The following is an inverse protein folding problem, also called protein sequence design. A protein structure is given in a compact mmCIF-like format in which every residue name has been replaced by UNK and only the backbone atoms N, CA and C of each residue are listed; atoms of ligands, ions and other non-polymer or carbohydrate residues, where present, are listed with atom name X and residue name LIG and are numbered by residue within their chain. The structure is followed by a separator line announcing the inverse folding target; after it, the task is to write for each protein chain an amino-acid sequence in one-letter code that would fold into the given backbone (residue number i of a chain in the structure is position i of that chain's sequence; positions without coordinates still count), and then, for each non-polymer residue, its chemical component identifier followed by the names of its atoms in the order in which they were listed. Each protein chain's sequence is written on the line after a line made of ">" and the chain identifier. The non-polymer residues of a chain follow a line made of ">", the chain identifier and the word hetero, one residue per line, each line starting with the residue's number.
data_IF_872463991263
#
_entry.id   IF_872463991263
#
_cell.length_a   1.000
_cell.length_b   1.000
_cell.length_c   1.000
_cell.angle_alpha   90.00
_cell.angle_beta   90.00
_cell.angle_gamma   90.00
#
_symmetry.space_group_name_H-M   'P 1'
#
loop_
_entity.id
_entity.type
_entity.pdbx_description
1 polymer ?
#
# COMPACT_ATOMS: atom_id res chain seq x y z
N UNK A 1 -7.64 -9.09 2.74
CA UNK A 1 -8.17 -7.50 2.89
C UNK A 1 -7.07 -6.90 1.57
N UNK A 2 -5.91 -7.19 1.16
CA UNK A 2 -5.62 -6.49 0.36
C UNK A 2 -5.30 -7.44 -0.97
N UNK A 3 -5.74 -8.48 -0.51
CA UNK A 3 -5.63 -9.21 -1.92
C UNK A 3 -6.98 -8.55 -2.81
N UNK A 4 -7.54 -9.17 -1.90
CA UNK A 4 -9.57 -8.21 -2.32
C UNK A 4 -9.23 -7.18 -3.03
N UNK A 5 -8.48 -5.56 -2.08
CA UNK A 5 -8.54 -4.94 -3.46
C UNK A 5 -8.80 -4.47 -4.45
N UNK A 6 -7.46 -5.48 -4.65
CA UNK A 6 -6.22 -5.77 -5.86
C UNK A 6 -6.97 -6.44 -6.73
N UNK A 7 -8.14 -7.93 -6.50
CA UNK A 7 -8.72 -8.49 -7.37
C UNK A 7 -9.95 -7.50 -7.25
N UNK A 8 -10.62 -7.02 -6.82
CA UNK A 8 -12.29 -6.48 -6.72
C UNK A 8 -12.29 -4.91 -7.29
N UNK A 9 -11.32 -4.01 -6.60
CA UNK A 9 -11.55 -2.91 -6.94
C UNK A 9 -10.39 -2.44 -7.67
N UNK A 10 -9.64 -2.60 -7.59
CA UNK A 10 -8.37 -1.99 -9.02
C UNK A 10 -8.46 -3.19 -9.99
N UNK A 11 -8.18 -4.06 -10.06
CA UNK A 11 -8.58 -5.17 -11.27
C UNK A 11 -7.35 -5.34 -12.11
N UNK A 12 -6.27 -4.48 -12.01
CA UNK A 12 -5.04 -4.58 -12.84
C UNK A 12 -3.99 -4.45 -12.02
N UNK A 13 -2.77 -4.63 -12.53
CA UNK A 13 -1.35 -4.98 -12.42
C UNK A 13 -0.99 -6.39 -11.63
N UNK A 14 0.40 -5.85 -11.27
CA UNK A 14 1.14 -7.55 -10.70
C UNK A 14 0.65 -6.80 -9.16
N UNK A 15 0.44 -8.10 -8.37
CA UNK A 15 0.28 -7.76 -6.76
C UNK A 15 1.47 -8.50 -6.08
N UNK A 16 2.43 -7.82 -5.06
CA UNK A 16 3.50 -8.03 -4.81
C UNK A 16 2.69 -8.17 -3.38
N UNK A 17 2.97 -9.31 -2.23
CA UNK A 17 2.63 -9.07 -1.48
C UNK A 17 3.51 -8.92 0.07
N UNK A 18 3.90 -8.39 1.15
CA UNK A 18 4.64 -8.46 1.84
C UNK A 18 6.13 -7.61 1.05
N UNK A 19 5.74 -6.30 0.12
CA UNK A 19 6.98 -5.90 -1.05
C UNK A 19 8.11 -5.14 0.27
N UNK A 20 9.38 -5.40 -0.20
CA UNK A 20 10.52 -4.81 0.95
C UNK A 20 10.40 -4.11 0.54
N UNK A 21 10.32 -2.73 0.50
CA UNK A 21 10.57 -1.20 0.78
C UNK A 21 12.00 -0.71 1.22
N UNK A 22 12.20 -0.92 2.13
CA UNK A 22 13.29 -0.41 3.26
C UNK A 22 13.35 -2.04 3.76
N UNK A 23 15.34 -2.56 2.96
CA UNK A 23 15.89 -3.44 3.88
C UNK A 23 16.48 -3.13 5.25
N UNK A 24 16.93 -3.77 5.85
CA UNK A 24 17.39 -3.77 7.38
C UNK A 24 19.11 -2.94 7.27
N UNK A 25 18.78 -1.89 8.00
CA UNK A 25 20.39 -1.16 7.73
C UNK A 25 21.37 -2.00 8.07
N UNK A 26 22.33 -1.79 7.92
CA UNK A 26 24.06 -2.40 8.15
C UNK A 26 23.92 -1.95 9.81
N UNK A 27 24.95 -2.50 10.72
CA UNK A 27 24.70 -2.36 12.34
C UNK A 27 23.14 -1.89 12.86
N UNK A 28 22.15 -2.43 12.21
CA UNK A 28 20.82 -2.01 12.93
C UNK A 28 20.26 -0.46 12.80
N UNK A 29 21.11 0.29 11.84
CA UNK A 29 20.68 1.81 12.01
C UNK A 29 19.15 2.35 11.34
N UNK A 30 18.63 0.94 11.15
CA UNK A 30 17.10 1.25 10.88
C UNK A 30 16.52 0.09 10.63
N UNK A 31 15.12 -0.15 11.03
CA UNK A 31 14.30 -1.09 10.74
C UNK A 31 13.82 -1.40 9.13
N UNK A 32 13.39 -2.51 9.07
CA UNK A 32 12.76 -3.19 7.96
C UNK A 32 11.96 -2.50 7.43
N UNK A 33 11.35 -2.30 6.73
CA UNK A 33 9.96 -1.98 6.19
C UNK A 33 8.84 -2.70 5.49
N UNK A 34 8.10 -2.88 5.41
CA UNK A 34 7.38 -3.83 4.40
C UNK A 34 5.73 -3.44 4.12
N UNK A 35 5.67 -3.88 3.13
CA UNK A 35 4.28 -2.94 2.63
C UNK A 35 3.25 -4.19 2.52
N UNK A 36 2.38 -4.39 2.94
CA UNK A 36 1.38 -5.41 3.14
C UNK A 36 0.72 -5.35 1.35
N UNK A 37 0.32 -4.92 0.73
CA UNK A 37 0.71 -4.67 -0.82
C UNK A 37 1.27 -3.60 -1.51
N UNK A 38 2.09 -3.99 -2.89
CA UNK A 38 2.52 -3.06 -3.69
C UNK A 38 2.07 -3.62 -5.19
N UNK A 39 0.93 -3.16 -5.69
CA UNK A 39 0.85 -3.60 -6.61
C UNK A 39 1.85 -2.66 -8.35
N UNK A 40 2.37 -3.23 -9.13
CA UNK A 40 3.01 -2.84 -9.95
C UNK A 40 2.07 -2.32 -11.43
N UNK A 41 1.64 -1.05 -11.99
CA UNK A 41 0.09 -1.12 -12.68
C UNK A 41 1.13 -1.84 -13.69
N UNK A 42 1.95 -1.48 -14.78
CA UNK A 42 1.90 -2.13 -16.01
C UNK A 42 2.65 -3.52 -16.33
N UNK A 43 2.69 -3.85 -14.98
CA UNK A 43 2.68 -5.99 -15.03
C UNK A 43 1.31 -6.22 -15.29
N UNK A 44 1.53 -8.09 -15.34
CA UNK A 44 -0.02 -8.80 -16.00
C UNK A 44 -0.47 -8.84 -14.50
N UNK A 45 -1.54 -9.04 -14.69
CA UNK A 45 -2.38 -9.28 -13.48
C UNK A 45 -2.44 -10.56 -13.18
N UNK A 46 -1.42 -10.66 -11.84
CA UNK A 46 -0.92 -12.23 -11.28
C UNK A 46 -0.32 -11.48 -10.16
N UNK A 47 -0.24 -12.55 -9.07
CA UNK A 47 0.27 -12.44 -7.63
C UNK A 47 2.06 -13.24 -8.22
N UNK A 48 2.83 -12.08 -7.87
CA UNK A 48 4.46 -12.50 -7.70
C UNK A 48 4.86 -12.38 -6.19
N UNK A 49 6.40 -13.36 -6.24
CA UNK A 49 6.82 -13.43 -5.08
C UNK A 49 7.99 -12.66 -4.78
N UNK A 50 8.23 -11.75 -6.15
CA UNK A 50 9.63 -11.35 -6.19
C UNK A 50 9.51 -9.76 -4.91
N UNK A 51 9.21 -9.87 -3.56
CA UNK A 51 9.47 -8.94 -2.49
C UNK A 51 10.61 -7.92 -2.90
N UNK A 52 11.51 -8.20 -3.93
CA UNK A 52 12.66 -6.82 -3.71
C UNK A 52 12.44 -6.41 -4.93
N UNK A 53 11.61 -6.49 -6.09
CA UNK A 53 11.37 -6.10 -7.24
C UNK A 53 11.48 -4.47 -7.22
N UNK A 54 12.93 -3.92 -8.63
CA UNK A 54 12.82 -2.57 -8.46
C UNK A 54 11.42 -2.08 -8.95
N UNK A 55 11.48 -0.90 -8.54
CA UNK A 55 10.50 0.08 -9.22
C UNK A 55 10.72 0.99 -9.87
N UNK A 56 11.55 1.49 -9.59
CA UNK A 56 12.12 2.77 -10.14
C UNK A 56 12.15 2.62 -11.66
N UNK A 57 11.12 3.93 -11.87
CA UNK A 57 10.02 4.78 -12.79
C UNK A 57 9.19 3.75 -13.05
N UNK A 58 8.54 3.45 -12.28
CA UNK A 58 7.23 2.51 -12.18
C UNK A 58 5.60 3.29 -11.57
N UNK A 59 4.87 3.10 -12.26
CA UNK A 59 3.81 3.76 -11.47
C UNK A 59 3.41 2.15 -10.62
N UNK A 60 3.26 2.47 -9.44
CA UNK A 60 2.80 1.62 -8.58
C UNK A 60 1.42 2.38 -7.45
N UNK A 61 0.77 1.21 -6.82
CA UNK A 61 -0.15 1.57 -6.04
C UNK A 61 0.11 0.55 -5.00
N UNK A 62 0.49 1.41 -3.87
CA UNK A 62 0.60 0.38 -2.47
C UNK A 62 -0.81 0.43 -1.58
N UNK A 63 -0.62 -0.75 -0.99
CA UNK A 63 -1.79 -0.97 0.04
C UNK A 63 -1.73 -1.35 1.12
N UNK A 64 -2.10 -0.76 2.44
CA UNK A 64 -2.14 -0.78 3.61
C UNK A 64 -3.20 -1.03 4.43
N UNK A 65 -3.48 -2.30 4.59
CA UNK A 65 -4.36 -2.98 5.51
C UNK A 65 -4.34 -3.02 6.80
N UNK A 66 -5.70 -2.80 7.64
CA UNK A 66 -6.14 -3.12 8.76
C UNK A 66 -7.34 -3.49 9.15
N UNK A 67 -7.74 -4.63 10.16
CA UNK A 67 -9.00 -5.23 10.16
C UNK A 67 -9.68 -4.53 11.74
N UNK A 68 -9.93 -2.84 11.02
CA UNK A 68 -10.17 -2.27 11.83
C UNK A 68 -10.87 -1.19 11.49
N UNK A 69 -11.38 -0.10 12.52
CA UNK A 69 -11.76 1.41 12.12
C UNK A 69 -10.51 1.99 11.58
N UNK A 70 -10.49 2.97 10.61
CA UNK A 70 -9.26 4.02 10.17
C UNK A 70 -9.09 4.56 11.15
N UNK A 71 -7.88 4.37 11.34
CA UNK A 71 -7.43 5.35 12.76
C UNK A 71 -5.91 5.78 12.26
N UNK A 72 -5.43 7.01 12.93
CA UNK A 72 -3.84 7.20 12.85
C UNK A 72 -2.78 6.38 12.46
N UNK A 73 -2.71 4.87 12.98
CA UNK A 73 -1.27 4.30 12.93
C UNK A 73 -1.67 3.97 11.29
N UNK A 74 -2.70 3.72 10.63
CA UNK A 74 -2.83 3.21 9.17
C UNK A 74 -2.75 4.31 8.72
N UNK A 75 -3.19 5.39 8.72
CA UNK A 75 -3.00 6.81 7.94
C UNK A 75 -1.68 7.16 7.67
N UNK A 76 -0.88 7.09 9.05
CA UNK A 76 0.34 7.32 9.17
C UNK A 76 1.20 5.99 8.04
N UNK A 77 0.95 5.03 8.16
CA UNK A 77 1.54 4.00 7.12
C UNK A 77 1.36 4.11 5.74
N UNK A 78 0.15 4.96 5.39
CA UNK A 78 -0.26 4.83 4.13
C UNK A 78 0.16 6.31 3.60
N UNK A 79 0.50 7.35 4.65
CA UNK A 79 1.24 8.65 4.30
C UNK A 79 2.66 8.15 4.00
N UNK A 80 3.30 7.62 4.43
CA UNK A 80 4.86 6.90 5.34
C UNK A 80 5.32 6.19 3.69
N UNK A 81 4.60 5.21 3.25
CA UNK A 81 4.74 4.53 2.49
C UNK A 81 4.80 5.16 0.87
N UNK A 82 4.13 5.81 1.07
CA UNK A 82 4.69 6.69 -0.27
C UNK A 82 5.07 7.36 -0.89
N UNK A 83 6.03 7.95 0.40
CA UNK A 83 6.99 8.87 0.88
C UNK A 83 8.50 7.97 0.32
N UNK A 84 8.35 6.80 0.88
CA UNK A 84 9.23 5.70 1.14
C UNK A 84 9.42 5.15 -0.50
N UNK A 85 8.34 5.28 -1.33
CA UNK A 85 8.59 4.34 -2.43
C UNK A 85 8.65 5.80 -3.15
N UNK A 86 8.36 6.67 -3.22
CA UNK A 86 8.53 7.94 -4.32
C UNK A 86 10.23 8.04 -4.03
N UNK A 87 10.78 7.75 -2.37
CA UNK A 87 12.16 7.99 -2.57
C UNK A 87 13.50 6.53 -3.30
N UNK A 88 12.56 5.69 -2.92
CA UNK A 88 13.01 4.55 -3.92
C UNK A 88 13.26 4.56 -5.10
N UNK A 89 12.31 5.62 -5.79
CA UNK A 89 12.82 5.93 -7.43
C UNK A 89 11.39 5.66 -8.24
N UNK A 90 10.25 5.15 -7.71
CA UNK A 90 9.00 5.11 -8.65
C UNK A 90 8.25 6.15 -8.47
N UNK A 91 7.86 6.42 -10.21
CA UNK A 91 7.84 7.15 -11.19
C UNK A 91 6.38 7.95 -10.23
N UNK A 92 5.15 7.38 -9.89
CA UNK A 92 4.10 7.42 -9.33
C UNK A 92 4.01 6.68 -8.21
N UNK A 93 3.27 7.30 -7.29
CA UNK A 93 2.47 6.04 -6.08
C UNK A 93 1.67 7.04 -5.70
N UNK A 94 0.40 6.24 -5.73
CA UNK A 94 -0.81 6.27 -4.96
C UNK A 94 -1.26 5.24 -4.00
N UNK A 95 -1.57 5.16 -2.39
CA UNK A 95 -1.83 5.12 -1.72
C UNK A 95 -2.91 4.62 -0.93
N UNK A 96 -3.33 3.44 -0.88
CA UNK A 96 -4.39 2.97 -0.07
C UNK A 96 -4.75 2.56 1.34
N UNK A 97 -5.14 3.15 1.75
CA UNK A 97 -5.92 2.21 3.12
C UNK A 97 -6.83 1.47 3.11
N UNK A 98 -6.89 0.22 3.36
CA UNK A 98 -8.23 -0.58 3.05
C UNK A 98 -8.37 -0.68 4.52
N UNK A 99 -9.50 -0.73 5.36
CA UNK A 99 -10.25 -0.96 6.74
C UNK A 99 -11.08 -1.47 6.60
N UNK A 100 -11.75 -1.93 7.85
CA UNK A 100 -13.39 -2.67 8.05
C UNK A 100 -14.74 -1.27 8.07
N UNK A 101 -13.59 -0.29 9.06
CA UNK A 101 -15.31 1.04 9.49
C UNK A 101 -14.82 1.93 9.03
N UNK A 102 -15.62 3.44 8.61
CA UNK A 102 -15.26 4.54 8.37
C UNK A 102 -14.81 5.26 9.73
N UNK A 103 -14.08 6.43 9.75
CA UNK A 103 -14.06 7.21 10.67
C UNK A 103 -13.93 8.47 9.36
N UNK A 104 -15.13 9.30 10.16
CA UNK A 104 -15.20 10.07 8.91
C UNK A 104 -14.44 11.57 9.13
N UNK A 105 -13.82 11.78 9.79
CA UNK A 105 -12.89 13.10 10.26
C UNK A 105 -11.58 12.21 9.70
N UNK A 106 -10.85 11.32 9.87
CA UNK A 106 -9.66 10.56 9.33
C UNK A 106 -10.11 10.75 7.85
N UNK A 107 -11.00 9.96 7.38
CA UNK A 107 -11.05 9.62 5.83
C UNK A 107 -10.92 11.09 5.63
N UNK A 108 -11.42 12.29 6.00
CA UNK A 108 -11.83 13.80 5.07
C UNK A 108 -10.12 13.75 5.11
N UNK A 109 -9.33 13.86 6.02
CA UNK A 109 -7.89 14.16 5.87
C UNK A 109 -7.30 13.37 5.44
N UNK A 110 -7.07 12.41 5.50
CA UNK A 110 -6.61 11.26 4.58
C UNK A 110 -6.74 11.41 2.81
N UNK A 111 -8.23 11.70 2.44
CA UNK A 111 -8.54 11.70 1.03
C UNK A 111 -7.91 13.67 0.73
N UNK A 112 -7.57 14.12 1.73
CA UNK A 112 -6.99 15.84 0.88
C UNK A 112 -6.02 15.51 0.03
N UNK A 113 -5.56 14.24 0.47
CA UNK A 113 -4.30 14.48 -0.04
C UNK A 113 -4.39 13.51 -1.57
N UNK A 114 -4.17 14.20 -2.86
CA UNK A 114 -4.69 13.63 -4.03
C UNK A 114 -4.33 12.07 -4.65
N UNK A 115 -3.52 11.39 -3.95
CA UNK A 115 -2.63 10.01 -4.19
C UNK A 115 -3.44 9.01 -3.30
N UNK A 116 -4.20 9.34 -2.29
CA UNK A 116 -4.46 8.69 -1.20
C UNK A 116 -5.99 8.45 -1.07
N UNK A 117 -6.23 7.33 -1.25
CA UNK A 117 -8.22 6.84 -0.94
C UNK A 117 -7.57 5.79 -0.07
N UNK A 118 -8.93 5.97 0.57
CA UNK A 118 -9.63 4.70 1.80
C UNK A 118 -10.54 3.59 1.07
N UNK A 119 -10.70 2.99 1.31
CA UNK A 119 -11.47 1.68 1.03
C UNK A 119 -12.31 0.76 1.94
N UNK A 120 -13.16 0.41 1.91
CA UNK A 120 -13.80 -0.64 3.02
C UNK A 120 -13.95 -2.03 2.56
N UNK A 121 -13.09 -3.01 3.06
CA UNK A 121 -13.42 -4.42 3.12
C UNK A 121 -14.74 -4.80 3.91
N UNK A 122 -15.38 -5.56 2.64
CA UNK A 122 -16.36 -6.39 3.81
C UNK A 122 -16.01 -7.24 4.25
N UNK A 123 -16.86 -7.20 5.27
CA UNK A 123 -17.05 -8.08 6.79
C UNK A 123 -16.62 -9.41 6.46
N UNK A 124 -17.47 -10.04 5.15
CA UNK A 124 -17.00 -11.29 4.73
C UNK A 124 -15.87 -11.85 4.10
N UNK A 125 -15.07 -10.66 3.72
CA UNK A 125 -13.78 -11.01 3.19
C UNK A 125 -12.82 -11.20 4.91
N UNK A 126 -11.67 -11.85 4.89
CA UNK A 126 -10.84 -12.28 5.71
C UNK A 126 -9.64 -11.80 5.49
#
# INVERSE_FOLDING_TARGET
>A
MTEWYWREVLKQGTLIKEYIAVERGEDDSNAPRFMDGLVVMDGPFKISDEIRMEITGKDVVVIQSKNKRLGMYLMGQVVFSRELLLKKGAKSVRSVAVCRKDDKVMRELLEAHPDIKVAFCPAEVK
#
